data_IF_257283252106
#
_entry.id   IF_257283252106
#
_cell.length_a   1.000
_cell.length_b   1.000
_cell.length_c   1.000
_cell.angle_alpha   90.00
_cell.angle_beta   90.00
_cell.angle_gamma   90.00
#
_symmetry.space_group_name_H-M   'P 1'
#
loop_
_entity.id
_entity.type
_entity.pdbx_description
1 polymer ?
#
# COMPACT_ATOMS: atom_id res chain seq x y z
N UNK A 1 25.06 52.61 47.57
CA UNK A 1 25.43 51.64 46.72
C UNK A 1 24.44 50.71 47.54
N UNK A 2 23.38 49.88 47.08
CA UNK A 2 22.57 48.66 47.77
C UNK A 2 22.85 47.35 46.70
N UNK A 3 23.70 46.21 47.14
CA UNK A 3 23.48 45.24 46.39
C UNK A 3 22.67 44.40 46.64
N UNK A 4 22.14 43.85 45.73
CA UNK A 4 20.71 42.64 45.29
C UNK A 4 21.54 41.42 45.43
N UNK A 5 20.77 40.53 46.51
CA UNK A 5 21.25 39.65 46.31
C UNK A 5 20.28 38.67 45.80
N UNK A 6 20.93 38.24 44.77
CA UNK A 6 19.97 37.15 43.79
C UNK A 6 20.03 36.02 44.64
N UNK A 7 18.67 35.13 44.89
CA UNK A 7 18.49 33.96 45.61
C UNK A 7 18.20 33.04 44.35
N UNK A 8 19.32 32.07 43.70
CA UNK A 8 19.08 31.10 43.62
C UNK A 8 18.77 29.28 43.83
N UNK A 9 17.22 29.40 43.69
CA UNK A 9 16.21 28.51 44.04
C UNK A 9 17.01 27.13 42.80
N UNK A 10 17.65 25.85 43.43
CA UNK A 10 17.60 24.63 42.68
C UNK A 10 16.61 24.20 42.09
N UNK A 11 17.12 23.45 40.76
CA UNK A 11 15.94 23.08 39.84
C UNK A 11 15.86 21.57 40.47
N UNK A 12 14.08 21.81 40.29
CA UNK A 12 13.31 20.66 40.84
C UNK A 12 13.77 19.12 40.30
N UNK A 13 14.08 18.18 41.06
CA UNK A 13 14.32 16.61 40.08
C UNK A 13 13.39 16.44 39.18
N UNK A 14 13.32 16.34 38.20
CA UNK A 14 12.45 15.63 37.32
C UNK A 14 12.30 14.15 37.54
N UNK A 15 10.91 13.73 37.89
CA UNK A 15 10.84 12.64 37.92
C UNK A 15 11.05 11.30 36.93
N UNK A 16 11.48 10.33 36.53
CA UNK A 16 11.57 9.22 35.68
C UNK A 16 10.02 9.11 35.35
N UNK A 17 9.91 9.71 33.72
CA UNK A 17 8.87 9.11 33.07
C UNK A 17 9.02 7.42 33.01
N UNK A 18 7.16 7.02 33.69
CA UNK A 18 7.06 6.51 33.36
C UNK A 18 7.15 5.47 32.37
N UNK A 19 7.35 4.05 32.20
CA UNK A 19 7.45 3.11 31.43
C UNK A 19 5.37 3.17 30.63
N UNK A 20 6.20 3.02 29.14
CA UNK A 20 4.98 3.01 28.47
C UNK A 20 4.13 1.74 28.33
N UNK A 21 2.46 2.07 28.76
CA UNK A 21 2.05 0.84 29.66
C UNK A 21 1.64 -0.06 28.01
N UNK A 22 2.09 -1.64 28.41
CA UNK A 22 1.91 -2.70 27.03
C UNK A 22 0.51 -2.10 26.54
N UNK A 23 0.22 -1.56 25.12
CA UNK A 23 -0.24 -1.28 23.94
C UNK A 23 -1.02 -3.44 24.18
N UNK A 24 -2.68 -3.03 24.66
CA UNK A 24 -2.84 -4.60 24.61
C UNK A 24 -2.73 -5.15 23.34
N UNK A 25 -2.71 -6.49 23.47
CA UNK A 25 -2.71 -7.04 21.98
C UNK A 25 -3.94 -7.14 21.43
N UNK A 26 -4.03 -6.83 19.98
CA UNK A 26 -5.30 -6.74 19.34
C UNK A 26 -5.53 -7.92 19.09
N UNK A 27 -6.84 -8.77 19.17
CA UNK A 27 -7.13 -10.04 18.91
C UNK A 27 -8.19 -9.82 17.48
N UNK A 28 -7.78 -11.10 16.54
CA UNK A 28 -8.49 -11.22 15.75
C UNK A 28 -10.16 -11.35 16.15
N UNK A 29 -11.31 -11.01 15.25
CA UNK A 29 -12.55 -11.21 15.68
C UNK A 29 -12.79 -13.13 15.45
N UNK A 30 -13.58 -13.99 16.11
CA UNK A 30 -13.68 -15.05 16.28
C UNK A 30 -14.52 -15.17 14.56
N UNK A 31 -15.41 -14.07 13.98
CA UNK A 31 -15.75 -14.55 12.74
C UNK A 31 -14.90 -14.99 11.84
N UNK A 32 -13.86 -14.11 11.66
CA UNK A 32 -13.19 -14.10 10.46
C UNK A 32 -12.57 -15.54 10.64
N UNK A 33 -12.95 -16.48 11.08
CA UNK A 33 -12.30 -17.77 11.30
C UNK A 33 -12.29 -18.35 10.05
N UNK A 34 -14.11 -18.57 9.77
CA UNK A 34 -14.22 -19.17 8.55
C UNK A 34 -14.08 -18.18 7.36
N UNK A 35 -13.39 -17.18 7.24
CA UNK A 35 -12.65 -16.77 6.22
C UNK A 35 -11.22 -17.31 6.09
N UNK A 36 -11.04 -17.95 6.34
CA UNK A 36 -9.51 -18.83 6.51
C UNK A 36 -9.49 -19.47 5.14
N UNK A 37 -8.50 -18.85 4.06
CA UNK A 37 -7.79 -20.26 2.85
C UNK A 37 -7.70 -19.09 1.97
N UNK A 38 -7.38 -20.10 0.66
CA UNK A 38 -7.04 -18.96 -0.42
C UNK A 38 -8.30 -18.84 -1.52
N UNK A 39 -7.79 -16.94 -1.39
CA UNK A 39 -8.40 -16.27 -2.47
C UNK A 39 -7.75 -15.48 -3.43
N UNK A 40 -8.42 -14.99 -4.66
CA UNK A 40 -8.31 -14.36 -5.38
C UNK A 40 -8.95 -12.92 -5.91
N UNK A 41 -7.90 -12.44 -5.62
CA UNK A 41 -8.48 -10.53 -6.68
C UNK A 41 -9.55 -10.90 -7.87
N UNK A 42 -10.73 -10.25 -7.39
CA UNK A 42 -11.54 -10.31 -9.05
C UNK A 42 -11.85 -9.16 -9.42
N UNK A 43 -10.80 -9.08 -10.56
CA UNK A 43 -10.73 -7.69 -11.61
C UNK A 43 -11.58 -6.92 -12.31
N UNK A 44 -12.98 -7.08 -12.16
CA UNK A 44 -14.33 -6.67 -12.25
C UNK A 44 -14.43 -5.59 -11.02
N UNK A 45 -14.15 -6.13 -9.96
CA UNK A 45 -15.34 -5.66 -8.77
C UNK A 45 -13.78 -5.19 -7.79
N UNK A 46 -12.56 -4.79 -8.48
CA UNK A 46 -11.22 -4.48 -8.02
C UNK A 46 -10.34 -3.19 -8.44
N UNK A 47 -9.47 -2.53 -7.60
CA UNK A 47 -8.54 -1.65 -8.61
C UNK A 47 -7.64 -1.25 -7.59
N UNK A 48 -6.51 -1.63 -8.50
CA UNK A 48 -4.91 -1.35 -8.17
C UNK A 48 -4.36 -0.48 -8.55
N UNK A 49 -4.71 0.65 -7.68
CA UNK A 49 -4.16 2.26 -8.84
C UNK A 49 -3.25 2.98 -7.83
N UNK A 50 -2.90 4.38 -8.62
CA UNK A 50 -1.76 5.40 -8.60
C UNK A 50 -2.30 6.56 -8.62
N UNK A 51 -2.06 7.33 -7.62
CA UNK A 51 -2.22 8.94 -7.64
C UNK A 51 -0.62 9.64 -7.19
N UNK A 52 -0.45 10.78 -8.44
CA UNK A 52 0.53 11.29 -8.09
C UNK A 52 0.24 12.99 -8.31
N UNK A 53 0.92 13.84 -7.93
CA UNK A 53 0.48 15.24 -8.14
C UNK A 53 1.92 15.70 -9.11
N UNK A 54 1.01 16.37 -10.18
CA UNK A 54 1.36 16.94 -11.29
C UNK A 54 1.25 18.47 -11.94
N UNK A 55 2.15 19.38 -11.49
CA UNK A 55 3.00 20.82 -12.24
C UNK A 55 2.39 21.26 -10.37
N UNK A 56 2.32 20.46 -9.61
CA UNK A 56 1.84 20.50 -7.71
C UNK A 56 0.77 21.52 -8.24
N UNK A 57 -0.52 21.51 -9.02
CA UNK A 57 -1.39 21.95 -9.25
C UNK A 57 -3.02 20.92 -9.56
N UNK A 58 -2.45 20.13 -10.12
CA UNK A 58 -3.72 18.67 -10.25
C UNK A 58 -2.97 17.59 -9.68
N UNK A 59 -3.93 16.77 -9.89
CA UNK A 59 -3.60 15.02 -9.38
C UNK A 59 -3.97 14.23 -10.63
N UNK A 60 -2.83 13.23 -11.18
CA UNK A 60 -3.02 12.55 -12.06
C UNK A 60 -3.83 11.05 -11.40
N UNK A 61 -4.30 10.15 -11.70
CA UNK A 61 -4.51 8.88 -11.25
C UNK A 61 -4.62 7.72 -12.40
N UNK A 62 -4.02 6.72 -12.20
CA UNK A 62 -4.04 6.11 -13.34
C UNK A 62 -4.36 4.38 -12.36
N UNK A 63 -4.65 3.43 -12.83
CA UNK A 63 -4.66 2.17 -12.33
C UNK A 63 -3.86 1.22 -13.43
N UNK A 64 -3.51 -0.26 -12.92
CA UNK A 64 -3.42 -1.32 -13.74
C UNK A 64 -4.76 -2.73 -13.88
N UNK A 65 -4.87 -2.29 -15.43
CA UNK A 65 -6.24 -3.19 -16.01
C UNK A 65 -5.98 -4.59 -15.76
N UNK A 66 -4.53 -5.45 -15.86
CA UNK A 66 -4.51 -6.59 -15.78
C UNK A 66 -3.39 -6.92 -14.88
N UNK A 67 -3.96 -8.28 -13.53
CA UNK A 67 -2.70 -8.39 -13.06
C UNK A 67 -3.24 -10.11 -12.84
N UNK A 68 -2.50 -10.10 -12.11
CA UNK A 68 -2.60 -12.43 -11.17
C UNK A 68 -2.49 -12.05 -9.49
N UNK A 69 -3.01 -12.96 -9.03
CA UNK A 69 -3.09 -12.68 -7.52
C UNK A 69 -3.17 -14.17 -6.69
N UNK A 70 -2.25 -14.63 -6.26
CA UNK A 70 -2.16 -14.87 -5.24
C UNK A 70 -2.90 -14.82 -3.84
N UNK A 71 -3.88 -15.02 -2.79
CA UNK A 71 -3.89 -14.41 -1.66
C UNK A 71 -4.13 -15.63 -0.64
N UNK A 72 -3.42 -15.54 0.49
CA UNK A 72 -3.97 -16.67 1.91
C UNK A 72 -4.51 -15.89 2.92
N UNK A 73 -5.86 -15.83 3.27
CA UNK A 73 -5.89 -14.97 4.36
C UNK A 73 -6.53 -15.95 5.45
N UNK A 74 -5.67 -15.85 6.84
CA UNK A 74 -5.64 -16.65 8.18
C UNK A 74 -6.37 -15.70 9.04
N UNK A 75 -7.60 -15.91 9.13
CA UNK A 75 -8.91 -15.27 10.12
C UNK A 75 -8.09 -15.37 11.58
N UNK A 76 -7.75 -16.51 12.10
CA UNK A 76 -7.46 -16.60 13.43
C UNK A 76 -6.04 -16.18 14.00
N UNK A 77 -4.90 -16.25 12.88
CA UNK A 77 -3.42 -16.34 12.97
C UNK A 77 -2.98 -14.91 11.35
N UNK A 78 -3.07 -13.63 11.99
CA UNK A 78 -2.80 -12.74 10.59
C UNK A 78 -1.75 -12.85 9.78
N UNK A 79 -0.84 -13.24 11.14
CA UNK A 79 0.16 -13.47 10.56
C UNK A 79 0.90 -14.46 9.99
N UNK A 80 0.08 -15.73 9.50
CA UNK A 80 0.35 -16.66 8.75
C UNK A 80 -1.12 -16.58 7.38
N UNK A 81 -1.11 -14.80 7.44
CA UNK A 81 -2.01 -14.54 6.12
C UNK A 81 -0.65 -13.66 4.96
N UNK A 82 -0.81 -14.36 3.67
CA UNK A 82 0.14 -13.45 2.55
C UNK A 82 -0.72 -13.20 1.51
N UNK A 83 0.12 -12.64 0.52
CA UNK A 83 -0.31 -11.99 -1.00
C UNK A 83 0.86 -11.81 -1.71
N UNK A 84 0.55 -12.47 -3.06
CA UNK A 84 1.64 -12.62 -4.16
C UNK A 84 0.45 -11.07 -5.24
N UNK A 85 1.06 -10.62 -5.65
CA UNK A 85 0.81 -9.74 -7.11
C UNK A 85 1.63 -9.88 -8.05
N UNK A 86 1.05 -9.95 -8.88
CA UNK A 86 1.91 -9.44 -10.61
C UNK A 86 1.33 -8.71 -11.24
N UNK A 87 1.50 -7.83 -11.76
CA UNK A 87 1.03 -6.64 -12.12
C UNK A 87 1.63 -6.43 -13.84
N UNK A 88 0.65 -6.20 -14.79
CA UNK A 88 0.83 -6.38 -16.35
C UNK A 88 1.40 -4.74 -16.36
N UNK A 89 2.47 -4.48 -16.65
CA UNK A 89 3.14 -2.81 -16.68
C UNK A 89 2.54 -2.32 -18.21
N UNK A 90 2.03 -2.85 -19.01
CA UNK A 90 1.75 -2.28 -20.12
C UNK A 90 0.07 -1.94 -20.19
N UNK A 91 -0.41 -2.54 -18.94
CA UNK A 91 -1.88 -2.38 -18.86
C UNK A 91 -2.17 -1.18 -18.05
N UNK A 92 -1.11 -0.29 -17.42
CA UNK A 92 -1.25 1.25 -17.35
C UNK A 92 -2.23 2.05 -18.14
N UNK A 93 -3.39 2.50 -17.10
CA UNK A 93 -4.31 3.55 -17.73
C UNK A 93 -4.70 4.76 -16.67
N UNK A 94 -4.56 5.75 -17.29
CA UNK A 94 -4.84 7.41 -16.93
C UNK A 94 -5.70 7.77 -17.42
N UNK A 95 -6.07 7.06 -18.18
CA UNK A 95 -7.22 7.44 -19.27
C UNK A 95 -7.10 8.81 -20.43
N UNK A 96 -5.96 8.75 -21.00
CA UNK A 96 -5.34 9.76 -21.70
C UNK A 96 -4.41 8.58 -22.60
N UNK A 97 -4.41 8.21 -24.05
CA UNK A 97 -3.80 7.42 -24.26
C UNK A 97 -1.99 7.77 -24.49
N UNK A 98 -2.01 9.09 -25.21
CA UNK A 98 -0.54 9.61 -25.00
C UNK A 98 0.18 9.53 -24.11
N UNK A 99 -0.40 9.48 -22.65
CA UNK A 99 0.36 9.32 -21.09
C UNK A 99 0.39 7.96 -21.12
N UNK A 100 -0.38 7.59 -21.64
CA UNK A 100 -0.36 5.68 -20.71
C UNK A 100 0.79 5.28 -21.94
N UNK A 101 1.00 5.73 -23.14
CA UNK A 101 2.36 4.88 -23.99
C UNK A 101 3.54 5.80 -23.74
N UNK A 102 3.37 7.03 -22.71
CA UNK A 102 4.84 7.65 -22.29
C UNK A 102 5.28 6.51 -21.37
N UNK A 103 4.37 6.36 -19.98
CA UNK A 103 4.11 5.68 -19.05
C UNK A 103 4.99 4.50 -19.56
N UNK A 104 4.37 3.33 -20.17
CA UNK A 104 5.07 2.51 -20.89
C UNK A 104 6.01 2.11 -20.92
N UNK A 105 6.64 3.57 -21.73
CA UNK A 105 8.12 3.62 -22.39
C UNK A 105 9.24 3.88 -21.34
N UNK A 106 10.35 3.77 -21.89
CA UNK A 106 11.59 3.81 -21.21
C UNK A 106 11.85 4.53 -20.14
N UNK A 107 11.52 5.89 -20.20
CA UNK A 107 10.99 6.69 -19.45
C UNK A 107 10.53 6.40 -17.94
N UNK A 108 10.07 5.23 -17.86
CA UNK A 108 9.05 5.36 -17.07
C UNK A 108 8.82 3.71 -16.19
N UNK A 109 7.88 2.86 -17.14
CA UNK A 109 8.00 1.77 -16.35
C UNK A 109 8.57 0.80 -17.37
N UNK A 110 9.07 0.81 -18.25
CA UNK A 110 10.07 0.31 -19.51
C UNK A 110 9.71 -1.19 -19.69
N UNK A 111 8.19 -0.99 -19.96
CA UNK A 111 7.34 -2.57 -19.71
C UNK A 111 7.74 -3.09 -21.07
N UNK A 112 8.35 -3.14 -22.41
CA UNK A 112 9.28 -4.02 -23.37
C UNK A 112 9.96 -4.88 -22.44
N UNK A 113 11.26 -4.40 -21.29
CA UNK A 113 11.61 -5.32 -20.75
C UNK A 113 11.36 -5.78 -19.59
N UNK A 114 10.37 -4.63 -18.95
CA UNK A 114 10.03 -5.42 -17.67
C UNK A 114 8.69 -5.55 -17.66
N UNK A 115 8.18 -6.24 -18.01
CA UNK A 115 6.74 -6.58 -18.36
C UNK A 115 5.87 -6.77 -17.39
N UNK A 116 6.92 -6.95 -16.47
CA UNK A 116 6.04 -7.51 -14.66
C UNK A 116 6.54 -6.62 -13.38
N UNK A 117 5.55 -5.97 -12.69
CA UNK A 117 5.69 -5.34 -11.07
C UNK A 117 4.80 -6.48 -10.44
N UNK A 118 6.29 -6.59 -9.23
CA UNK A 118 5.56 -7.59 -8.41
C UNK A 118 5.16 -7.14 -7.00
N UNK A 119 4.49 -7.47 -6.25
CA UNK A 119 4.38 -7.45 -4.84
C UNK A 119 4.62 -8.97 -4.16
N UNK A 120 5.25 -9.05 -3.28
CA UNK A 120 5.67 -10.36 -2.38
C UNK A 120 5.00 -10.22 -0.55
N UNK A 121 4.19 -10.35 -0.31
CA UNK A 121 4.17 -10.26 1.45
C UNK A 121 5.32 -10.83 2.09
N UNK A 122 5.78 -10.16 2.94
CA UNK A 122 6.92 -10.89 4.18
C UNK A 122 6.05 -11.14 5.46
N UNK A 123 5.63 -10.03 5.63
CA UNK A 123 4.78 -9.46 7.25
C UNK A 123 3.46 -9.16 7.06
N UNK A 124 2.20 -9.75 8.08
CA UNK A 124 0.95 -9.16 7.85
C UNK A 124 0.87 -9.20 9.73
N UNK A 125 0.52 -7.86 9.97
CA UNK A 125 0.10 -7.60 11.52
C UNK A 125 -1.49 -7.02 12.00
N UNK A 126 -2.11 -7.60 12.72
CA UNK A 126 -3.46 -6.87 13.13
C UNK A 126 -3.27 -5.77 14.04
N UNK A 127 -3.61 -4.33 13.40
CA UNK A 127 -3.13 -3.34 14.01
C UNK A 127 -3.85 -2.18 15.23
N UNK A 128 -5.38 -2.79 14.41
CA UNK A 128 -6.47 -1.93 15.27
C UNK A 128 -7.02 -3.18 14.93
N UNK A 129 -8.98 -2.92 15.48
CA UNK A 129 -9.50 -4.04 14.72
C UNK A 129 -9.88 -3.34 13.42
N UNK A 130 -10.00 -4.47 12.65
CA UNK A 130 -10.09 -4.35 11.19
C UNK A 130 -9.21 -3.80 10.32
N UNK A 131 -8.09 -3.51 10.75
CA UNK A 131 -6.82 -2.85 10.22
C UNK A 131 -5.48 -3.62 10.19
N UNK A 132 -5.33 -3.86 9.40
CA UNK A 132 -3.96 -4.59 8.64
C UNK A 132 -2.90 -3.96 8.49
N UNK A 133 -1.24 -4.33 8.95
CA UNK A 133 -0.48 -3.51 8.62
C UNK A 133 0.56 -4.78 7.71
N UNK A 134 0.58 -4.91 6.32
CA UNK A 134 1.15 -5.59 5.53
C UNK A 134 2.67 -5.38 5.14
N UNK A 135 3.52 -5.71 5.72
CA UNK A 135 4.87 -5.56 4.91
C UNK A 135 5.08 -7.02 3.62
N UNK A 136 5.89 -5.92 2.57
CA UNK A 136 6.39 -6.99 1.54
C UNK A 136 6.90 -6.28 0.31
N UNK A 137 7.72 -6.64 -0.56
CA UNK A 137 8.79 -6.86 -1.42
C UNK A 137 7.87 -6.21 -2.57
N UNK A 138 8.16 -4.50 -2.93
CA UNK A 138 7.58 -4.75 -4.08
C UNK A 138 9.04 -4.59 -5.09
N UNK A 139 8.96 -5.01 -6.35
CA UNK A 139 9.28 -4.84 -7.51
C UNK A 139 8.84 -3.92 -8.43
N UNK A 140 9.68 -3.43 -8.66
CA UNK A 140 9.04 -2.33 -10.05
C UNK A 140 10.45 -2.02 -10.76
N UNK A 141 10.53 -2.41 -12.30
CA UNK A 141 11.96 -2.88 -13.38
C UNK A 141 12.77 -3.72 -12.19
N UNK A 142 14.27 -3.53 -12.51
CA UNK A 142 14.95 -4.53 -11.72
C UNK A 142 15.09 -3.94 -10.55
N UNK A 143 14.36 -3.25 -9.44
CA UNK A 143 14.66 -2.66 -8.20
C UNK A 143 13.45 -3.37 -7.41
N UNK A 144 14.07 -4.07 -6.10
CA UNK A 144 13.23 -4.77 -5.12
C UNK A 144 13.25 -3.19 -3.94
N UNK A 145 12.30 -3.01 -3.28
CA UNK A 145 11.96 -2.52 -2.09
C UNK A 145 10.76 -3.04 -1.32
N UNK A 146 11.12 -2.94 0.12
CA UNK A 146 10.23 -3.02 1.06
C UNK A 146 9.49 -2.54 1.16
N UNK A 147 8.13 -2.57 1.35
CA UNK A 147 6.88 -1.51 1.34
C UNK A 147 6.06 -2.15 2.87
N UNK A 148 5.30 -0.92 3.15
CA UNK A 148 4.03 -1.01 4.15
C UNK A 148 3.11 -0.76 3.33
N UNK A 149 2.05 -1.47 3.64
CA UNK A 149 0.63 -1.25 3.61
C UNK A 149 -0.58 -1.14 4.13
N UNK A 150 -1.28 -0.71 4.65
CA UNK A 150 -2.36 -0.53 5.82
C UNK A 150 -3.57 -1.03 5.01
N UNK A 151 -4.13 -1.96 5.19
CA UNK A 151 -5.46 -2.41 4.51
C UNK A 151 -6.37 -2.48 5.67
N UNK A 152 -7.35 -1.96 5.14
CA UNK A 152 -9.20 -2.46 6.00
C UNK A 152 -9.99 -3.01 5.79
N UNK A 153 -10.15 -4.19 6.36
CA UNK A 153 -11.13 -5.34 6.04
C UNK A 153 -12.44 -4.43 6.46
N UNK A 154 -13.08 -4.20 5.44
CA UNK A 154 -14.59 -4.36 4.81
C UNK A 154 -15.34 -4.81 5.62
N UNK A 155 -15.31 -6.43 4.89
CA UNK A 155 -16.27 -7.06 4.52
C UNK A 155 -16.39 -8.63 4.58
N UNK A 156 -17.14 -9.10 4.82
CA UNK A 156 -17.76 -10.55 3.46
C UNK A 156 -19.05 -10.47 3.12
N UNK A 157 -18.86 -11.45 2.02
CA UNK A 157 -20.57 -11.60 1.21
C UNK A 157 -20.34 -13.01 0.89
N UNK A 158 -21.38 -13.66 0.99
CA UNK A 158 -21.68 -14.84 -0.68
C UNK A 158 -22.96 -13.85 -1.07
N UNK A 159 -22.47 -13.72 -2.51
CA UNK A 159 -23.14 -13.42 -3.75
C UNK A 159 -24.16 -13.77 -3.92
N UNK A 160 -24.71 -13.43 -5.37
CA UNK A 160 -26.37 -14.21 -5.51
C UNK A 160 -25.98 -15.06 -6.26
N UNK A 161 -24.55 -15.66 -6.83
CA UNK A 161 -23.79 -16.25 -7.91
C UNK A 161 -23.49 -17.54 -7.06
N UNK A 162 -23.76 -17.31 -5.30
CA UNK A 162 -22.96 -18.20 -4.53
C UNK A 162 -21.20 -18.53 -4.82
N UNK A 163 -20.87 -16.88 -5.05
CA UNK A 163 -19.34 -16.90 -5.09
C UNK A 163 -19.03 -15.91 -3.10
N UNK A 164 -18.12 -16.64 -2.47
CA UNK A 164 -17.64 -15.70 -1.34
C UNK A 164 -16.65 -15.16 -1.71
N UNK A 165 -17.34 -13.24 -1.12
CA UNK A 165 -16.34 -12.16 -1.35
C UNK A 165 -16.10 -11.60 -0.16
N UNK A 166 -14.33 -11.39 -0.31
CA UNK A 166 -13.95 -10.17 1.43
C UNK A 166 -13.74 -9.04 0.53
N UNK A 167 -14.06 -7.99 1.13
CA UNK A 167 -13.82 -6.78 0.87
C UNK A 167 -12.26 -6.23 1.86
N UNK A 168 -11.11 -5.42 0.66
CA UNK A 168 -10.10 -4.71 2.12
C UNK A 168 -9.77 -3.31 0.76
N UNK A 169 -9.60 -2.29 1.92
CA UNK A 169 -9.06 -1.03 1.11
C UNK A 169 -8.01 -0.56 1.95
N UNK A 170 -7.15 -0.02 1.29
CA UNK A 170 -5.78 0.45 1.48
C UNK A 170 -4.88 1.40 0.54
N UNK A 171 -4.11 2.04 1.34
CA UNK A 171 -3.32 2.60 0.83
C UNK A 171 -1.63 2.55 1.38
N UNK A 172 -1.00 3.25 0.69
CA UNK A 172 0.66 3.45 0.88
C UNK A 172 1.04 4.25 0.02
N UNK A 173 1.86 5.31 0.40
CA UNK A 173 2.89 6.22 -0.57
C UNK A 173 4.43 5.71 -0.34
N UNK A 174 4.99 5.77 -1.59
CA UNK A 174 6.14 5.66 -1.90
C UNK A 174 7.00 6.57 -2.48
N UNK A 175 8.22 6.90 -2.74
CA UNK A 175 9.25 7.60 -3.55
C UNK A 175 9.10 6.62 -5.25
N UNK A 176 8.77 7.82 -6.01
CA UNK A 176 9.31 6.78 -7.40
C UNK A 176 10.63 6.53 -7.71
N UNK A 177 11.53 7.59 -7.36
CA UNK A 177 12.72 7.72 -7.77
C UNK A 177 13.89 6.51 -6.79
N UNK A 178 13.28 6.20 -5.49
CA UNK A 178 13.58 4.72 -4.95
C UNK A 178 13.36 3.46 -5.75
N UNK A 179 13.01 3.34 -6.56
CA UNK A 179 12.63 2.45 -8.00
C UNK A 179 13.86 2.88 -9.40
N UNK A 180 13.78 4.24 -9.31
CA UNK A 180 14.76 4.55 -10.59
C UNK A 180 13.91 5.20 -11.85
N UNK A 181 12.79 5.28 -11.08
CA UNK A 181 11.45 6.06 -11.85
C UNK A 181 11.62 7.60 -11.84
N UNK A 182 12.91 7.49 -12.14
CA UNK A 182 13.54 9.32 -12.12
C UNK A 182 13.02 10.59 -13.10
N UNK A 183 12.40 10.13 -14.47
CA UNK A 183 12.00 10.86 -15.59
C UNK A 183 11.60 12.03 -14.95
N UNK A 184 11.29 13.26 -15.41
CA UNK A 184 11.13 14.45 -15.10
C UNK A 184 11.17 15.77 -15.90
N UNK A 185 10.28 16.83 -16.24
CA UNK A 185 10.51 17.62 -16.69
C UNK A 185 10.66 18.72 -16.25
N UNK A 186 11.28 19.47 -16.74
CA UNK A 186 11.31 20.81 -15.20
C UNK A 186 10.48 22.03 -15.82
N UNK A 187 9.34 22.56 -15.17
CA UNK A 187 8.83 23.89 -15.41
C UNK A 187 9.63 25.29 -15.59
N UNK A 188 9.11 26.16 -16.36
CA UNK A 188 9.53 27.40 -16.46
C UNK A 188 9.88 28.09 -15.53
N UNK A 189 9.20 28.40 -14.70
CA UNK A 189 9.18 28.96 -13.64
C UNK A 189 9.85 27.98 -11.75
N UNK A 190 10.54 27.04 -12.60
CA UNK A 190 11.41 26.28 -11.85
C UNK A 190 10.63 24.64 -10.79
N UNK A 191 10.86 23.67 -10.52
CA UNK A 191 10.25 22.81 -9.71
C UNK A 191 10.41 21.73 -11.34
N UNK A 192 9.53 20.53 -10.88
CA UNK A 192 9.20 18.99 -11.46
C UNK A 192 7.71 19.46 -11.69
N UNK A 193 7.76 19.03 -12.76
CA UNK A 193 6.59 18.18 -13.07
C UNK A 193 5.72 17.13 -12.93
N UNK A 194 6.40 16.20 -12.01
CA UNK A 194 5.90 14.99 -11.65
C UNK A 194 6.55 14.95 -10.29
N UNK A 195 5.62 14.74 -9.18
CA UNK A 195 6.02 14.64 -8.09
C UNK A 195 6.96 13.45 -7.69
N UNK A 196 8.10 13.35 -6.71
CA UNK A 196 8.75 12.01 -6.41
C UNK A 196 7.75 11.19 -5.77
N UNK A 197 6.48 11.92 -4.65
CA UNK A 197 5.72 11.39 -3.62
C UNK A 197 4.59 10.40 -4.75
N UNK A 198 4.31 9.17 -4.94
CA UNK A 198 3.67 8.06 -5.71
C UNK A 198 2.33 7.63 -4.05
N UNK A 199 1.24 8.04 -4.50
CA UNK A 199 0.44 7.15 -3.46
C UNK A 199 -0.33 6.29 -4.59
N UNK A 200 -0.20 4.97 -3.92
CA UNK A 200 -0.70 3.81 -4.18
C UNK A 200 -1.58 3.37 -3.33
N UNK A 201 -3.16 2.84 -3.98
CA UNK A 201 -4.75 2.69 -3.72
C UNK A 201 -5.37 1.13 -4.03
N UNK A 202 -5.95 1.03 -3.67
CA UNK A 202 -5.88 -0.44 -3.33
C UNK A 202 -7.83 -0.58 -3.13
N UNK A 203 -8.83 -1.40 -3.60
CA UNK A 203 -10.17 -1.37 -3.36
C UNK A 203 -9.61 -2.94 -3.94
N UNK A 204 -10.08 -3.61 -2.86
CA UNK A 204 -10.08 -4.96 -3.15
C UNK A 204 -11.21 -5.96 -2.88
N UNK A 205 -11.71 -6.62 -3.79
CA UNK A 205 -12.81 -8.02 -3.73
C UNK A 205 -12.36 -8.75 -4.25
N UNK A 206 -12.00 -9.58 -3.32
CA UNK A 206 -11.09 -10.69 -3.69
C UNK A 206 -12.17 -12.27 -3.41
N UNK A 207 -12.23 -13.04 -4.28
CA UNK A 207 -13.43 -14.05 -4.44
C UNK A 207 -12.45 -15.51 -3.63
N UNK A 208 -12.56 -16.64 -2.96
CA UNK A 208 -12.39 -18.11 -2.63
C UNK A 208 -11.91 -18.56 -3.74
N UNK A 209 -11.12 -18.96 -3.50
CA UNK A 209 -10.43 -19.96 -4.82
C UNK A 209 -11.17 -21.44 -4.52
N UNK A 210 -11.72 -21.98 -5.39
CA UNK A 210 -11.72 -23.29 -5.39
C UNK A 210 -11.04 -24.28 -5.66
N UNK A 211 -10.57 -25.26 -3.98
CA UNK A 211 -9.41 -26.19 -3.96
C UNK A 211 -9.34 -26.92 -5.17
N UNK A 212 -9.95 -26.59 -6.30
CA UNK A 212 -9.89 -27.75 -7.55
C UNK A 212 -9.06 -27.20 -8.79
N UNK A 213 -8.76 -25.49 -8.58
CA UNK A 213 -8.72 -24.93 -9.66
C UNK A 213 -6.93 -24.74 -9.41
#
# INVERSE_FOLDING_TARGET
MKLFSRSSTPPRPVAPAAPPTPTAAVVPDPALAALTGEWTIDPAHSRIGFSVRHAMVTTVRGSFAEYESRLYFDGRNPARSRAEISLSTASVDTGVEQRDAHLVGRDFLDAARHPRMTFASTAVHLTAKDVYRMTGDLTIRETTRPVALDLTYIGHVTDPFGYERVGFDGTTTINRSDWGLTYNARLAEGGAMVSERLRLQFDIAAIRSDPSD
#
